data_IF_479236025031
#
_entry.id   IF_479236025031
#
_cell.length_a   1.000
_cell.length_b   1.000
_cell.length_c   1.000
_cell.angle_alpha   90.00
_cell.angle_beta   90.00
_cell.angle_gamma   90.00
#
_symmetry.space_group_name_H-M   'P 1'
#
loop_
_entity.id
_entity.type
_entity.pdbx_description
1 polymer ?
#
# COMPACT_ATOMS: atom_id res chain seq x y z
N UNK A 1 -9.68 5.89 -10.29
CA UNK A 1 -8.76 6.05 -10.52
C UNK A 1 -7.79 4.63 -11.46
N UNK A 2 -6.96 4.92 -12.33
CA UNK A 2 -6.28 3.91 -12.77
C UNK A 2 -4.76 3.83 -12.61
N UNK A 3 -4.01 2.84 -11.55
CA UNK A 3 -2.66 2.64 -11.10
C UNK A 3 -2.03 1.51 -11.59
N UNK A 4 -0.82 1.53 -11.97
CA UNK A 4 0.20 0.53 -11.86
C UNK A 4 1.23 0.53 -10.62
N UNK A 5 1.38 -0.28 -9.76
CA UNK A 5 2.35 -0.24 -8.99
C UNK A 5 3.48 -1.23 -9.16
N UNK A 6 4.66 -1.12 -8.95
CA UNK A 6 5.83 -1.72 -9.08
C UNK A 6 7.10 -1.50 -7.90
N UNK A 7 7.33 -2.84 -7.74
CA UNK A 7 8.74 -2.74 -6.66
C UNK A 7 9.38 -1.85 -7.06
N UNK A 8 10.47 -1.04 -6.08
CA UNK A 8 11.70 -0.13 -6.27
C UNK A 8 13.08 -1.15 -7.16
N UNK A 9 12.45 -2.44 -6.87
CA UNK A 9 13.84 -2.95 -7.06
C UNK A 9 13.65 -3.50 -8.56
N UNK A 10 12.06 -3.87 -8.84
CA UNK A 10 12.04 -4.24 -10.23
C UNK A 10 12.04 -3.13 -11.12
N UNK A 11 11.44 -1.58 -10.86
CA UNK A 11 11.69 -0.68 -11.46
C UNK A 11 12.88 -0.22 -11.98
N UNK A 12 13.80 -0.12 -10.63
CA UNK A 12 15.42 -0.06 -11.22
C UNK A 12 15.72 -0.92 -12.56
N UNK A 13 15.58 -2.16 -12.12
CA UNK A 13 15.59 -3.41 -13.80
C UNK A 13 14.91 -3.09 -14.97
N UNK A 14 13.95 -2.62 -14.88
CA UNK A 14 13.14 -1.78 -16.18
C UNK A 14 13.97 -0.61 -16.58
N UNK A 15 13.81 0.37 -15.51
CA UNK A 15 14.16 1.92 -15.89
C UNK A 15 15.64 1.33 -16.65
N UNK A 16 16.81 0.87 -16.30
CA UNK A 16 18.10 0.75 -16.27
C UNK A 16 18.14 0.15 -18.17
N UNK A 17 17.69 -1.12 -17.79
CA UNK A 17 16.97 -2.00 -19.25
C UNK A 17 16.12 -0.70 -20.38
N UNK A 18 15.30 0.03 -20.02
CA UNK A 18 14.48 1.16 -21.07
C UNK A 18 15.70 2.26 -21.16
N UNK A 19 16.30 3.01 -20.66
CA UNK A 19 17.16 4.21 -20.40
C UNK A 19 18.68 3.70 -20.68
N UNK A 20 18.95 2.72 -21.93
CA UNK A 20 20.42 2.67 -21.95
C UNK A 20 21.12 3.70 -23.16
N UNK A 21 22.51 3.64 -22.86
CA UNK A 21 23.30 4.93 -23.55
C UNK A 21 23.16 5.20 -25.08
N UNK A 22 22.28 4.27 -25.49
CA UNK A 22 21.85 4.24 -27.23
C UNK A 22 21.06 4.93 -27.66
N UNK A 23 20.52 5.81 -26.83
CA UNK A 23 19.10 6.82 -27.37
C UNK A 23 18.29 6.15 -27.72
N UNK A 24 17.59 4.78 -27.94
CA UNK A 24 17.14 4.34 -29.23
C UNK A 24 15.73 3.89 -27.68
N UNK A 25 14.86 3.44 -28.58
CA UNK A 25 13.44 2.93 -27.79
C UNK A 25 13.78 1.16 -27.82
N UNK A 26 13.41 1.39 -25.91
CA UNK A 26 13.63 -0.12 -25.21
C UNK A 26 12.54 -0.49 -24.98
N UNK A 27 12.01 -2.04 -25.37
CA UNK A 27 10.30 -2.30 -24.52
C UNK A 27 10.81 -3.30 -23.37
N UNK A 28 9.47 -3.93 -22.80
CA UNK A 28 9.55 -4.51 -21.67
C UNK A 28 7.81 -5.24 -22.07
N UNK A 29 7.74 -6.68 -21.05
CA UNK A 29 6.71 -7.15 -20.74
C UNK A 29 6.59 -7.16 -19.14
N UNK A 30 5.54 -6.96 -18.80
CA UNK A 30 5.12 -6.73 -17.72
C UNK A 30 4.34 -7.86 -17.10
N UNK A 31 4.12 -8.88 -16.05
CA UNK A 31 2.84 -9.76 -15.61
C UNK A 31 2.37 -9.08 -14.46
N UNK A 32 1.53 -8.99 -14.22
CA UNK A 32 0.59 -7.90 -13.37
C UNK A 32 -0.39 -8.62 -12.49
N UNK A 33 -0.62 -8.65 -11.49
CA UNK A 33 -1.83 -8.96 -11.17
C UNK A 33 -3.05 -8.06 -11.15
N UNK A 34 -4.00 -7.88 -10.99
CA UNK A 34 -5.38 -7.25 -11.27
C UNK A 34 -5.76 -7.35 -10.17
N UNK A 35 -6.54 -6.00 -9.34
CA UNK A 35 -7.58 -5.60 -8.49
C UNK A 35 -8.34 -4.54 -8.33
N UNK A 36 -9.61 -4.67 -8.29
CA UNK A 36 -10.39 -3.32 -8.38
C UNK A 36 -10.98 -3.31 -6.46
N UNK A 37 -10.45 -1.99 -6.37
CA UNK A 37 -10.61 -1.94 -5.15
C UNK A 37 -12.64 -1.23 -5.12
N UNK A 38 -12.73 -1.59 -3.00
CA UNK A 38 -14.22 -0.86 -2.87
C UNK A 38 -14.77 0.49 -3.78
N UNK A 39 -14.09 1.35 -3.75
CA UNK A 39 -13.76 2.76 -4.51
C UNK A 39 -14.25 2.26 -5.83
N UNK A 40 -13.87 1.62 -6.79
CA UNK A 40 -13.78 0.83 -8.06
C UNK A 40 -13.05 1.44 -8.80
N UNK A 41 -11.74 1.47 -8.06
CA UNK A 41 -10.24 2.25 -8.68
C UNK A 41 -9.56 0.56 -9.18
N UNK A 42 -8.71 0.94 -9.98
CA UNK A 42 -8.04 -0.12 -11.11
C UNK A 42 -6.47 -0.04 -10.40
N UNK A 43 -6.11 -1.40 -9.95
CA UNK A 43 -4.97 -1.54 -9.64
C UNK A 43 -4.17 -2.47 -10.41
N UNK A 44 -2.95 -2.76 -10.79
CA UNK A 44 -2.16 -3.61 -11.81
C UNK A 44 -0.41 -3.26 -10.94
N UNK A 45 -0.62 -4.16 -10.27
CA UNK A 45 0.91 -4.91 -9.07
C UNK A 45 1.67 -5.55 -9.66
N UNK A 46 2.91 -5.32 -10.51
CA UNK A 46 3.61 -5.72 -11.13
C UNK A 46 4.08 -7.16 -10.40
N UNK A 47 4.02 -8.27 -11.13
CA UNK A 47 4.46 -9.58 -10.22
C UNK A 47 6.30 -9.61 -10.79
N UNK A 48 6.30 -9.62 -12.21
CA UNK A 48 7.42 -9.96 -12.69
C UNK A 48 7.52 -8.73 -14.21
N UNK A 49 8.95 -8.76 -14.44
CA UNK A 49 9.43 -7.46 -15.26
C UNK A 49 10.08 -8.49 -16.34
N UNK A 50 10.01 -8.67 -18.02
CA UNK A 50 10.56 -9.16 -18.32
C UNK A 50 11.02 -8.41 -20.04
N UNK A 51 12.43 -7.55 -19.74
CA UNK A 51 12.75 -7.01 -20.82
C UNK A 51 12.70 -7.56 -22.06
N UNK A 52 12.94 -7.57 -23.07
CA UNK A 52 12.99 -7.54 -24.74
C UNK A 52 13.89 -7.48 -24.87
N UNK A 53 14.45 -8.45 -26.08
CA UNK A 53 15.68 -7.96 -26.42
C UNK A 53 15.25 -7.66 -28.08
N UNK A 54 16.29 -7.58 -29.05
CA UNK A 54 16.28 -6.86 -30.14
C UNK A 54 15.71 -7.64 -31.28
N UNK A 55 15.41 -9.02 -30.53
CA UNK A 55 14.90 -10.10 -31.93
C UNK A 55 13.29 -9.76 -31.04
N UNK A 56 13.17 -9.44 -29.88
CA UNK A 56 11.79 -9.42 -29.41
C UNK A 56 11.28 -8.05 -29.75
N UNK A 57 11.68 -7.14 -30.11
CA UNK A 57 11.59 -5.82 -29.97
C UNK A 57 12.34 -4.92 -31.35
N UNK A 58 12.22 -5.74 -32.39
CA UNK A 58 13.04 -5.47 -33.13
C UNK A 58 12.42 -3.95 -34.11
N UNK A 59 13.06 -2.85 -34.43
CA UNK A 59 13.34 -1.91 -35.05
C UNK A 59 12.21 -2.16 -36.53
N UNK A 60 11.04 -1.22 -36.17
CA UNK A 60 10.08 -1.37 -37.23
C UNK A 60 10.17 -0.26 -38.81
N UNK A 61 9.01 -0.43 -39.61
CA UNK A 61 9.79 0.05 -41.11
C UNK A 61 9.74 1.77 -40.68
N UNK A 62 8.99 2.37 -39.78
CA UNK A 62 9.55 4.01 -39.83
C UNK A 62 9.91 4.21 -38.41
N UNK A 63 10.73 3.68 -37.76
CA UNK A 63 11.60 4.20 -36.48
C UNK A 63 10.76 3.65 -35.60
N UNK A 64 10.05 3.09 -35.28
CA UNK A 64 9.30 3.16 -34.01
C UNK A 64 9.61 0.93 -33.87
N UNK A 65 9.35 0.81 -32.75
CA UNK A 65 9.67 -0.55 -32.49
C UNK A 65 8.70 -1.32 -32.61
N UNK A 66 8.74 -2.71 -33.23
CA UNK A 66 7.43 -3.72 -32.93
C UNK A 66 7.82 -4.31 -31.86
N UNK A 67 6.85 -5.21 -31.31
CA UNK A 67 6.55 -6.35 -30.40
C UNK A 67 6.70 -7.49 -31.13
N UNK A 68 7.43 -8.49 -31.27
CA UNK A 68 7.61 -9.61 -31.62
C UNK A 68 6.40 -10.55 -31.43
N UNK A 69 5.68 -11.63 -32.42
CA UNK A 69 4.93 -12.43 -32.00
C UNK A 69 5.06 -13.42 -30.93
N UNK A 70 6.04 -13.95 -30.84
CA UNK A 70 6.72 -14.51 -30.05
C UNK A 70 6.89 -14.77 -28.80
N UNK A 71 7.51 -13.51 -28.19
CA UNK A 71 7.07 -12.78 -27.05
C UNK A 71 5.97 -12.39 -26.87
N UNK A 72 5.02 -12.19 -27.04
CA UNK A 72 3.06 -11.53 -27.14
C UNK A 72 2.96 -13.37 -26.67
N UNK A 73 3.23 -14.62 -27.48
CA UNK A 73 2.56 -15.38 -27.36
C UNK A 73 3.09 -16.35 -25.99
N UNK A 74 4.50 -16.54 -25.91
CA UNK A 74 5.36 -16.68 -24.73
C UNK A 74 4.45 -16.32 -23.70
N UNK A 75 4.57 -15.04 -23.01
CA UNK A 75 3.91 -14.16 -22.09
C UNK A 75 2.69 -14.53 -21.85
N UNK A 76 2.19 -13.76 -22.96
CA UNK A 76 0.47 -13.94 -23.18
C UNK A 76 0.00 -15.14 -22.80
N UNK A 77 0.21 -16.51 -23.21
CA UNK A 77 0.02 -17.51 -22.53
C UNK A 77 0.00 -17.86 -21.11
N UNK A 78 1.46 -17.35 -20.82
CA UNK A 78 1.79 -17.39 -19.62
C UNK A 78 0.68 -16.85 -18.49
N UNK A 79 0.64 -15.14 -18.92
CA UNK A 79 -0.68 -15.02 -18.80
C UNK A 79 -1.83 -14.80 -17.92
N UNK A 80 -2.39 -15.93 -18.81
CA UNK A 80 -3.31 -16.74 -18.98
C UNK A 80 -3.56 -17.21 -17.81
N UNK A 81 -2.57 -18.41 -17.83
CA UNK A 81 -2.11 -19.68 -16.85
C UNK A 81 -2.00 -19.39 -15.52
N UNK A 82 -1.53 -17.96 -15.38
CA UNK A 82 -1.27 -17.15 -14.23
C UNK A 82 -2.79 -16.74 -13.85
N UNK A 83 -3.19 -16.34 -14.80
CA UNK A 83 -4.43 -14.86 -14.56
C UNK A 83 -3.73 -13.57 -13.71
N UNK A 84 -2.72 -13.21 -14.94
CA UNK A 84 -2.45 -11.83 -14.64
C UNK A 84 -2.82 -11.19 -15.97
N UNK A 85 -2.58 -9.94 -15.61
CA UNK A 85 -2.47 -8.79 -16.69
C UNK A 85 -1.47 -8.56 -17.61
N UNK A 86 -1.02 -8.36 -18.55
CA UNK A 86 -0.31 -7.86 -19.45
C UNK A 86 0.16 -6.46 -19.71
N UNK A 87 1.08 -6.36 -19.59
CA UNK A 87 1.19 -4.31 -19.15
C UNK A 87 2.57 -4.53 -20.28
N UNK A 88 2.53 -3.97 -21.83
CA UNK A 88 3.32 -3.79 -22.46
C UNK A 88 4.29 -2.26 -22.19
N UNK A 89 5.41 -2.02 -21.98
CA UNK A 89 6.19 -1.01 -21.67
C UNK A 89 7.17 -0.64 -22.72
N UNK A 90 7.53 0.67 -22.85
CA UNK A 90 8.41 0.79 -24.15
C UNK A 90 9.38 2.19 -23.30
N UNK A 91 10.48 2.70 -23.90
CA UNK A 91 10.51 4.28 -23.09
C UNK A 91 10.34 5.02 -24.58
N UNK A 92 10.31 6.30 -23.75
CA UNK A 92 10.54 7.70 -24.93
C UNK A 92 11.65 8.43 -24.27
N UNK A 93 12.88 7.82 -24.91
CA UNK A 93 14.64 8.23 -24.43
C UNK A 93 14.53 10.04 -24.38
N UNK A 94 13.97 10.59 -25.31
CA UNK A 94 14.11 12.20 -25.18
C UNK A 94 12.93 12.41 -24.20
N UNK A 95 11.86 11.87 -23.72
CA UNK A 95 11.06 12.48 -22.42
C UNK A 95 11.64 12.57 -20.83
N UNK A 96 11.54 13.34 -20.90
CA UNK A 96 12.38 13.13 -18.80
C UNK A 96 10.68 13.28 -17.90
N UNK A 97 10.47 14.73 -17.60
CA UNK A 97 9.12 14.99 -16.51
C UNK A 97 7.92 14.69 -17.45
N UNK A 98 7.92 14.92 -18.66
CA UNK A 98 6.95 14.78 -19.19
C UNK A 98 6.93 13.82 -20.81
N UNK A 99 5.68 12.99 -20.20
CA UNK A 99 5.55 12.17 -21.47
C UNK A 99 4.00 11.41 -21.78
N UNK A 100 3.76 11.10 -22.77
CA UNK A 100 2.47 10.74 -24.06
C UNK A 100 2.75 9.38 -24.77
N UNK A 101 1.58 8.61 -24.96
CA UNK A 101 1.78 8.11 -26.17
C UNK A 101 1.71 8.59 -27.03
N UNK A 102 2.59 8.12 -28.14
CA UNK A 102 2.27 8.56 -29.61
C UNK A 102 1.35 8.14 -30.23
N UNK A 103 1.69 8.86 -31.67
CA UNK A 103 0.27 8.25 -32.54
C UNK A 103 0.39 7.09 -33.01
N UNK A 104 1.55 6.36 -32.99
CA UNK A 104 2.02 5.09 -33.65
C UNK A 104 1.79 4.17 -32.81
N UNK A 105 2.34 4.21 -30.86
CA UNK A 105 1.89 3.29 -29.62
C UNK A 105 0.07 3.12 -29.76
N UNK A 106 -0.50 4.39 -30.11
CA UNK A 106 -1.97 4.11 -29.92
C UNK A 106 -2.41 3.40 -31.01
N UNK A 107 -2.23 3.78 -32.48
CA UNK A 107 -2.49 2.70 -33.23
C UNK A 107 -1.72 0.72 -33.69
N UNK A 108 -0.56 1.00 -32.52
CA UNK A 108 -0.57 -0.44 -32.44
C UNK A 108 -1.17 -1.14 -31.26
N UNK A 109 -1.58 -0.17 -30.43
CA UNK A 109 -2.32 -0.62 -29.49
C UNK A 109 -4.12 -1.10 -30.16
N UNK A 110 -4.66 -0.28 -30.91
CA UNK A 110 -6.09 -0.88 -31.52
C UNK A 110 -5.38 -2.23 -32.69
N UNK A 111 -4.58 -2.19 -32.76
CA UNK A 111 -4.34 -3.67 -34.04
C UNK A 111 -4.20 -4.45 -32.90
N UNK A 112 -3.69 -4.21 -31.72
CA UNK A 112 -3.00 -5.36 -30.90
C UNK A 112 -3.88 -5.92 -29.83
N UNK A 113 -4.33 -5.46 -28.85
CA UNK A 113 -4.68 -5.70 -27.73
C UNK A 113 -6.09 -6.13 -27.41
N UNK A 114 -7.26 -5.71 -28.21
CA UNK A 114 -8.09 -7.13 -28.64
C UNK A 114 -8.04 -7.91 -28.69
N UNK A 115 -6.80 -8.65 -29.61
CA UNK A 115 -6.51 -9.66 -29.80
C UNK A 115 -5.02 -10.77 -28.32
N UNK A 116 -5.14 -9.78 -27.68
CA UNK A 116 -4.12 -9.88 -26.30
C UNK A 116 -5.34 -9.81 -25.57
N UNK A 117 -6.34 -9.06 -24.98
CA UNK A 117 -7.48 -9.85 -24.45
C UNK A 117 -7.98 -10.80 -24.12
N UNK A 118 -8.05 -11.71 -25.77
CA UNK A 118 -8.83 -12.91 -26.12
C UNK A 118 -7.61 -13.84 -25.60
N UNK A 119 -6.49 -13.82 -26.05
CA UNK A 119 -5.28 -14.83 -25.82
C UNK A 119 -5.01 -14.61 -24.02
N UNK A 120 -4.94 -13.50 -23.48
CA UNK A 120 -4.63 -13.74 -21.80
C UNK A 120 -5.80 -14.15 -21.09
N UNK A 121 -7.47 -14.12 -21.16
CA UNK A 121 -8.34 -14.40 -21.26
C UNK A 121 -8.52 -13.40 -19.62
N UNK A 122 -7.56 -11.93 -19.67
CA UNK A 122 -7.49 -11.07 -18.67
C UNK A 122 -8.43 -10.15 -18.89
N UNK A 123 -9.07 -9.53 -17.41
CA UNK A 123 -10.09 -8.80 -17.54
C UNK A 123 -9.31 -7.09 -18.10
N UNK A 124 -7.95 -6.71 -18.29
CA UNK A 124 -7.20 -5.79 -18.92
C UNK A 124 -5.99 -5.47 -19.48
N UNK A 125 -5.67 -5.38 -20.50
CA UNK A 125 -3.86 -5.60 -21.33
C UNK A 125 -3.79 -3.69 -20.97
N UNK A 126 -2.42 -3.37 -20.95
CA UNK A 126 -2.10 -2.00 -20.74
C UNK A 126 -0.66 -1.72 -21.23
N UNK A 127 -0.73 -0.46 -21.76
CA UNK A 127 0.36 0.04 -22.54
C UNK A 127 0.58 1.17 -21.98
N UNK A 128 2.18 1.26 -21.52
CA UNK A 128 2.59 2.52 -20.62
C UNK A 128 4.06 2.93 -21.68
N UNK A 129 3.87 4.22 -21.93
CA UNK A 129 5.26 4.65 -22.13
C UNK A 129 5.74 5.43 -21.26
N UNK A 130 7.39 5.21 -21.09
CA UNK A 130 8.05 5.56 -19.89
C UNK A 130 8.63 6.61 -20.53
N UNK A 131 9.56 7.91 -19.81
CA UNK A 131 9.78 9.00 -20.04
C UNK A 131 10.69 8.84 -18.31
N UNK A 132 12.29 9.48 -18.60
CA UNK A 132 13.18 8.98 -17.26
C UNK A 132 12.58 9.23 -15.59
N UNK A 133 11.84 10.64 -15.97
CA UNK A 133 10.43 10.79 -14.89
C UNK A 133 9.18 11.01 -14.79
N UNK A 134 8.88 10.12 -15.72
CA UNK A 134 7.21 10.45 -15.95
C UNK A 134 6.79 8.91 -17.25
N UNK A 135 5.52 8.63 -16.66
CA UNK A 135 4.36 7.72 -17.51
C UNK A 135 3.71 8.02 -17.79
N UNK A 136 3.25 7.44 -19.29
CA UNK A 136 1.53 7.88 -19.68
C UNK A 136 0.96 6.66 -19.99
N UNK A 137 -0.01 6.19 -20.09
CA UNK A 137 -0.22 4.80 -20.83
C UNK A 137 -1.37 4.93 -20.44
N UNK A 138 -2.15 3.84 -21.61
CA UNK A 138 -3.89 3.13 -21.57
C UNK A 138 -3.96 2.27 -21.13
N UNK A 139 -5.13 1.73 -20.49
CA UNK A 139 -5.83 0.56 -20.05
C UNK A 139 -7.11 0.40 -21.03
N UNK A 140 -7.08 -1.21 -21.33
CA UNK A 140 -8.24 -1.79 -22.55
C UNK A 140 -8.96 -2.96 -21.35
N UNK A 141 -9.59 -2.90 -21.70
CA UNK A 141 -10.78 -3.53 -20.34
C UNK A 141 -11.59 -4.92 -21.63
N UNK A 142 -11.73 -6.12 -21.03
CA UNK A 142 -12.44 -7.30 -21.54
C UNK A 142 -14.06 -6.51 -22.07
N UNK A 143 -14.39 -5.77 -20.98
CA UNK A 143 -15.75 -5.00 -21.62
C UNK A 143 -15.86 -4.02 -22.79
N UNK A 144 -14.78 -3.77 -23.28
CA UNK A 144 -14.68 -2.85 -23.87
C UNK A 144 -14.23 -1.32 -23.75
N UNK A 145 -14.14 -1.55 -22.82
CA UNK A 145 -13.90 0.09 -21.65
C UNK A 145 -12.32 0.42 -22.22
N UNK A 146 -11.87 1.64 -21.68
CA UNK A 146 -10.63 1.91 -21.71
C UNK A 146 -10.16 3.36 -21.13
N UNK A 147 -9.72 3.37 -20.43
CA UNK A 147 -8.93 3.88 -19.46
C UNK A 147 -7.52 4.66 -19.44
N UNK A 148 -7.45 6.08 -19.21
CA UNK A 148 -6.10 6.81 -19.09
C UNK A 148 -5.35 5.86 -17.85
N UNK A 149 -4.25 5.51 -17.82
CA UNK A 149 -3.52 5.53 -16.72
C UNK A 149 -3.07 6.45 -16.00
N UNK A 150 -3.22 6.57 -14.74
CA UNK A 150 -3.43 7.86 -14.02
C UNK A 150 -1.99 8.08 -13.38
N UNK A 151 -1.19 7.41 -13.05
CA UNK A 151 0.01 6.72 -12.46
C UNK A 151 0.42 5.80 -12.49
N UNK A 152 1.91 5.65 -12.85
CA UNK A 152 3.02 4.36 -12.05
C UNK A 152 3.17 4.73 -10.57
N UNK A 153 2.98 3.90 -9.69
CA UNK A 153 3.94 4.19 -8.48
C UNK A 153 4.87 3.11 -8.28
N UNK A 154 6.09 3.37 -8.11
CA UNK A 154 7.27 2.50 -7.65
C UNK A 154 6.99 2.73 -5.74
N UNK A 155 7.07 1.47 -5.39
CA UNK A 155 7.31 1.01 -4.11
C UNK A 155 8.40 0.66 -3.55
N UNK A 156 9.28 1.47 -2.87
CA UNK A 156 9.74 0.97 -1.96
C UNK A 156 10.67 1.70 -0.88
N UNK A 157 11.85 1.89 -0.11
CA UNK A 157 11.84 2.64 1.01
C UNK A 157 11.53 3.94 0.94
N UNK A 158 11.55 4.60 -0.82
CA UNK A 158 10.71 5.83 -1.41
C UNK A 158 9.27 5.40 -2.02
N UNK A 159 8.51 5.82 -1.79
CA UNK A 159 7.31 6.07 -3.04
C UNK A 159 7.61 7.24 -3.84
N UNK A 160 8.13 7.02 -5.35
CA UNK A 160 7.66 7.69 -6.53
C UNK A 160 6.38 7.45 -7.54
N UNK A 161 5.86 8.39 -7.68
CA UNK A 161 4.51 8.57 -8.29
C UNK A 161 5.39 9.11 -9.86
N UNK A 162 5.15 8.44 -11.06
CA UNK A 162 5.19 8.65 -12.24
C UNK A 162 4.16 9.19 -12.80
N UNK A 163 3.77 10.08 -13.16
CA UNK A 163 2.78 10.54 -14.42
C UNK A 163 3.32 11.08 -15.77
N UNK A 164 1.70 11.65 -16.53
CA UNK A 164 2.22 11.91 -17.99
C UNK A 164 3.15 13.29 -17.86
N UNK A 165 2.40 14.14 -16.57
CA UNK A 165 2.81 15.42 -16.29
C UNK A 165 2.91 16.10 -14.95
N UNK A 166 3.95 16.59 -14.05
CA UNK A 166 3.92 16.79 -13.29
C UNK A 166 2.75 17.57 -12.30
N UNK A 167 1.72 17.02 -10.98
CA UNK A 167 0.64 17.85 -10.66
C UNK A 167 1.68 19.10 -10.53
N UNK A 168 0.12 20.00 -10.80
CA UNK A 168 0.30 21.60 -10.58
C UNK A 168 0.22 22.38 -8.86
N UNK A 169 0.72 21.84 -8.41
CA UNK A 169 0.25 22.81 -7.28
C UNK A 169 -0.55 24.08 -7.13
N UNK A 170 -2.00 23.59 -6.76
CA UNK A 170 -3.03 24.37 -7.64
C UNK A 170 -3.69 25.70 -6.79
N UNK A 171 -3.40 25.29 -5.12
CA UNK A 171 -3.81 25.45 -4.16
C UNK A 171 -2.82 26.14 -2.96
N UNK A 172 -3.58 27.73 -2.14
CA UNK A 172 -2.99 28.31 -1.59
C UNK A 172 -2.72 26.98 -0.16
N UNK A 173 -1.51 27.06 0.26
CA UNK A 173 -1.66 26.11 1.41
C UNK A 173 -2.72 26.85 3.37
N UNK A 174 -2.69 25.77 3.32
CA UNK A 174 -3.66 26.76 5.23
C UNK A 174 -2.73 26.92 6.28
N UNK A 175 -3.58 27.65 6.64
CA UNK A 175 -2.21 28.43 6.99
C UNK A 175 -1.66 28.11 8.55
N UNK A 176 -2.37 26.86 8.70
CA UNK A 176 -2.13 25.58 9.95
C UNK A 176 -1.06 24.92 9.56
N UNK A 177 -1.05 24.94 8.13
CA UNK A 177 0.36 24.38 8.04
C UNK A 177 1.84 24.77 7.83
N UNK A 178 2.06 26.22 7.89
CA UNK A 178 3.03 27.13 7.90
C UNK A 178 4.58 26.32 7.90
N UNK A 179 4.31 25.67 9.19
CA UNK A 179 5.44 25.56 9.52
C UNK A 179 6.54 24.40 9.05
N UNK A 180 5.06 23.14 8.44
CA UNK A 180 5.29 22.13 7.99
C UNK A 180 5.47 22.37 6.43
N UNK A 181 5.03 23.84 6.02
CA UNK A 181 5.53 24.34 4.40
C UNK A 181 6.99 24.42 4.16
N UNK A 182 7.45 24.96 5.52
CA UNK A 182 9.00 25.23 5.55
C UNK A 182 9.47 24.41 5.49
N UNK A 183 9.57 23.19 5.90
CA UNK A 183 9.96 22.10 5.64
C UNK A 183 10.15 21.38 4.53
N UNK A 184 8.23 21.19 4.20
CA UNK A 184 8.53 19.69 3.23
C UNK A 184 8.21 20.72 2.01
N UNK A 185 8.09 21.71 1.78
CA UNK A 185 7.57 22.37 0.41
C UNK A 185 6.21 22.65 0.21
N UNK A 186 5.44 23.71 0.06
CA UNK A 186 4.20 23.49 -0.49
C UNK A 186 3.32 22.06 -1.23
N UNK A 187 4.01 21.60 -2.42
CA UNK A 187 4.11 20.77 -2.88
C UNK A 187 4.09 19.11 -2.37
N UNK A 188 5.24 19.07 -1.18
CA UNK A 188 5.37 17.92 -0.15
C UNK A 188 3.89 17.74 0.81
N UNK A 189 3.54 19.47 1.36
CA UNK A 189 1.80 19.46 2.19
C UNK A 189 1.30 19.30 1.09
N UNK A 190 0.74 19.13 0.49
CA UNK A 190 -0.37 18.70 -0.88
C UNK A 190 0.21 17.44 -1.55
N UNK A 191 1.06 16.82 -1.63
CA UNK A 191 0.99 15.11 -1.27
C UNK A 191 0.89 14.86 -0.08
N UNK A 192 0.88 15.11 0.97
CA UNK A 192 0.66 14.33 2.64
C UNK A 192 -0.80 14.90 2.55
N UNK A 193 -1.65 15.68 1.55
CA UNK A 193 -2.87 16.25 1.47
C UNK A 193 -3.88 15.43 0.52
N UNK A 194 -3.37 14.35 -0.19
CA UNK A 194 -3.38 13.36 -0.89
C UNK A 194 -3.71 12.34 -0.89
N UNK A 195 -2.91 11.85 0.59
CA UNK A 195 -2.49 10.57 0.70
C UNK A 195 -3.90 9.73 1.49
N UNK A 196 -3.74 8.57 1.07
CA UNK A 196 -4.90 7.74 2.08
C UNK A 196 -4.02 6.69 2.54
N UNK A 197 -4.12 6.90 4.15
CA UNK A 197 -3.36 6.12 5.31
C UNK A 197 -4.19 5.41 5.72
N UNK A 198 -3.63 3.93 6.09
CA UNK A 198 -4.88 2.58 7.16
C UNK A 198 -3.97 2.76 8.23
N UNK A 199 -4.48 2.83 9.28
CA UNK A 199 -4.14 2.22 10.92
C UNK A 199 -4.62 1.42 11.55
N UNK A 200 -3.95 0.07 11.52
CA UNK A 200 -4.91 -0.85 12.05
C UNK A 200 -4.69 -1.47 13.46
N UNK A 201 -5.22 -1.26 14.08
CA UNK A 201 -5.57 -1.16 15.95
C UNK A 201 -5.77 0.88 16.06
N UNK A 202 -6.66 0.92 16.99
CA UNK A 202 -7.15 2.15 17.50
C UNK A 202 -7.00 2.06 19.21
N UNK A 203 -5.57 1.34 19.51
CA UNK A 203 -5.58 1.02 20.62
C UNK A 203 -4.51 2.01 21.13
N UNK A 204 -3.86 2.13 22.16
CA UNK A 204 -2.56 3.38 22.95
C UNK A 204 -2.50 3.76 21.73
N UNK A 205 -1.22 2.59 21.07
CA UNK A 205 -0.50 3.59 19.78
C UNK A 205 -1.15 3.99 18.62
N UNK A 206 -2.01 2.81 18.30
CA UNK A 206 -2.62 3.57 17.25
C UNK A 206 -3.57 4.88 17.28
N UNK A 207 -4.24 4.97 18.47
CA UNK A 207 -5.07 6.77 18.40
C UNK A 207 -3.94 7.38 18.47
N UNK A 208 -2.73 7.37 19.17
CA UNK A 208 -1.92 8.74 19.39
C UNK A 208 -1.21 8.21 17.34
N UNK A 209 -1.02 8.03 16.78
CA UNK A 209 -0.48 7.80 16.01
C UNK A 209 -1.89 8.31 14.81
N UNK A 210 -3.13 7.98 14.73
CA UNK A 210 -4.10 8.40 14.17
C UNK A 210 -4.27 10.29 14.26
N UNK A 211 -4.02 10.47 15.49
CA UNK A 211 -3.91 12.03 15.87
C UNK A 211 -3.01 12.71 15.37
N UNK A 212 -1.85 12.37 15.39
CA UNK A 212 -0.67 12.87 14.64
C UNK A 212 -0.89 12.43 12.79
N UNK A 213 -1.35 11.81 12.60
CA UNK A 213 -1.63 12.03 11.38
C UNK A 213 -2.22 13.16 10.48
N UNK A 214 -3.31 13.08 11.29
CA UNK A 214 -3.97 14.51 11.33
C UNK A 214 -3.60 15.68 11.30
N UNK A 215 -2.84 15.76 12.09
CA UNK A 215 -2.07 17.16 12.80
C UNK A 215 -0.87 17.29 11.19
N UNK A 216 -0.70 16.45 10.91
CA UNK A 216 -0.20 16.57 9.14
C UNK A 216 -0.57 16.62 8.28
N UNK A 217 -1.90 16.78 8.21
CA UNK A 217 -2.58 17.15 7.49
C UNK A 217 -2.39 15.67 5.72
N UNK A 218 -2.93 14.47 6.49
CA UNK A 218 -3.51 13.56 5.59
C UNK A 218 -4.78 13.56 5.37
N UNK A 219 -5.03 13.73 4.26
CA UNK A 219 -6.05 13.77 3.53
C UNK A 219 -7.53 12.75 4.02
N UNK A 220 -7.46 11.39 3.65
CA UNK A 220 -8.18 9.97 3.76
C UNK A 220 -7.22 9.48 4.75
N UNK A 221 -8.16 9.25 6.16
CA UNK A 221 -7.43 7.70 7.25
C UNK A 221 -8.09 7.15 6.97
N UNK A 222 -8.20 5.14 7.06
CA UNK A 222 -9.30 4.25 7.57
C UNK A 222 -8.52 3.80 8.90
N UNK A 223 -9.58 3.51 9.66
CA UNK A 223 -8.97 3.01 11.18
C UNK A 223 -10.03 1.90 11.78
N UNK A 224 -9.11 0.41 11.68
CA UNK A 224 -9.63 -0.41 12.01
C UNK A 224 -9.30 -1.01 13.38
N UNK A 225 -10.34 -1.25 14.10
CA UNK A 225 -10.39 -2.27 15.64
C UNK A 225 -11.55 -2.76 15.55
N UNK A 226 -11.84 -3.80 16.15
CA UNK A 226 -12.65 -5.02 16.73
C UNK A 226 -13.68 -4.25 18.35
N UNK A 227 -12.28 -3.42 18.87
CA UNK A 227 -12.71 -3.52 20.22
C UNK A 227 -13.85 -2.46 20.83
N UNK A 228 -14.35 -2.14 21.67
CA UNK A 228 -15.28 -1.30 22.31
C UNK A 228 -13.91 -0.67 23.85
N UNK A 229 -14.01 0.82 24.01
CA UNK A 229 -13.38 1.41 25.00
C UNK A 229 -14.06 0.71 26.51
N UNK A 230 -12.89 0.45 27.16
CA UNK A 230 -12.77 -0.33 28.42
C UNK A 230 -12.49 0.77 29.76
N UNK A 231 -13.11 0.75 30.63
CA UNK A 231 -12.08 1.46 31.72
C UNK A 231 -10.56 1.51 31.92
N UNK A 232 -10.18 0.46 31.98
CA UNK A 232 -8.23 0.31 31.54
C UNK A 232 -7.81 1.10 30.25
N UNK A 233 -8.71 1.06 29.34
CA UNK A 233 -7.88 1.48 27.93
C UNK A 233 -7.94 3.24 28.49
N UNK A 234 -8.94 4.18 29.46
CA UNK A 234 -8.39 5.51 29.56
C UNK A 234 -7.49 6.20 29.67
N UNK A 235 -6.67 5.30 30.09
CA UNK A 235 -5.16 5.70 30.68
C UNK A 235 -4.03 5.92 29.35
N UNK A 236 -4.28 5.03 28.30
CA UNK A 236 -3.76 5.25 27.11
C UNK A 236 -4.21 5.38 25.21
N UNK A 237 -5.54 5.69 25.64
CA UNK A 237 -6.27 5.56 23.83
C UNK A 237 -6.90 7.34 23.77
N UNK A 238 -6.03 8.08 23.14
CA UNK A 238 -6.57 9.06 22.61
C UNK A 238 -7.73 9.84 22.73
N UNK A 239 -8.25 11.19 23.24
CA UNK A 239 -9.95 11.10 22.92
C UNK A 239 -10.61 10.29 23.52
N UNK A 240 -10.36 9.26 24.24
CA UNK A 240 -11.21 8.17 25.37
C UNK A 240 -11.74 9.40 26.52
N UNK A 241 -13.04 8.75 26.84
CA UNK A 241 -13.76 9.42 27.89
C UNK A 241 -14.17 8.21 29.12
N UNK A 242 -14.35 8.51 30.09
CA UNK A 242 -15.28 7.84 31.03
C UNK A 242 -16.79 7.75 30.30
N UNK A 243 -17.48 8.40 29.99
CA UNK A 243 -18.60 8.51 29.49
C UNK A 243 -18.38 7.18 27.97
N UNK A 244 -17.30 7.21 27.21
CA UNK A 244 -17.33 6.24 26.35
C UNK A 244 -17.03 4.63 27.23
N UNK A 245 -15.97 4.38 27.93
CA UNK A 245 -16.23 3.85 28.63
C UNK A 245 -17.32 3.01 29.21
N UNK A 246 -18.50 3.52 29.81
CA UNK A 246 -19.77 3.32 30.28
C UNK A 246 -20.56 2.97 29.09
N UNK A 247 -20.55 3.21 27.88
CA UNK A 247 -21.37 3.26 26.95
C UNK A 247 -20.91 2.13 26.34
N UNK A 248 -19.59 1.68 26.32
CA UNK A 248 -18.91 0.93 25.17
C UNK A 248 -18.88 1.26 23.89
N UNK A 249 -18.43 2.41 24.19
CA UNK A 249 -18.07 3.23 22.72
C UNK A 249 -17.23 2.33 21.93
N UNK A 250 -17.33 2.37 20.32
CA UNK A 250 -15.91 1.89 19.20
C UNK A 250 -14.81 2.54 19.75
N UNK A 251 -13.25 1.68 19.68
CA UNK A 251 -12.38 2.61 19.49
C UNK A 251 -12.47 3.37 17.81
N UNK A 252 -12.58 2.57 17.33
CA UNK A 252 -12.47 3.54 16.05
C UNK A 252 -13.51 4.87 15.76
N UNK A 253 -14.74 5.07 16.25
CA UNK A 253 -15.41 6.13 16.62
C UNK A 253 -15.07 7.18 17.42
N UNK A 254 -14.05 6.66 18.58
CA UNK A 254 -13.52 7.71 19.26
C UNK A 254 -12.01 8.28 18.84
N UNK A 255 -11.54 7.83 17.76
CA UNK A 255 -10.45 8.18 17.05
C UNK A 255 -11.32 9.24 15.73
N UNK A 256 -12.52 8.70 15.40
CA UNK A 256 -13.05 9.10 14.12
C UNK A 256 -13.63 10.65 14.69
N UNK A 257 -14.12 10.87 16.14
CA UNK A 257 -14.62 11.92 16.40
C UNK A 257 -13.04 12.96 17.05
N UNK A 258 -12.27 12.23 17.25
CA UNK A 258 -10.93 13.43 18.02
C UNK A 258 -10.58 13.84 16.30
N UNK A 259 -10.40 13.23 15.18
CA UNK A 259 -10.17 13.57 13.82
C UNK A 259 -11.32 14.56 13.67
N UNK A 260 -12.32 14.73 13.68
CA UNK A 260 -13.35 15.74 13.52
C UNK A 260 -12.87 16.81 14.37
N UNK A 261 -12.51 16.72 15.83
CA UNK A 261 -12.25 17.66 16.43
C UNK A 261 -11.03 18.85 15.97
N UNK A 262 -10.12 17.93 15.67
CA UNK A 262 -9.11 18.59 15.24
C UNK A 262 -8.97 19.32 13.32
N UNK A 263 -9.84 18.70 12.43
CA UNK A 263 -10.20 19.00 11.30
C UNK A 263 -11.18 18.30 10.72
N UNK A 264 -12.07 18.94 10.78
CA UNK A 264 -13.66 18.45 10.25
C UNK A 264 -13.70 18.23 8.01
N UNK A 265 -12.61 18.51 7.87
CA UNK A 265 -12.81 18.31 6.32
C UNK A 265 -11.86 17.49 6.36
N UNK A 266 -10.78 16.58 7.38
CA UNK A 266 -10.19 15.22 7.27
C UNK A 266 -11.40 13.93 7.26
N UNK A 267 -11.40 12.56 5.75
CA UNK A 267 -12.09 11.99 5.78
C UNK A 267 -11.85 10.92 6.10
N UNK A 268 -12.32 10.66 7.77
CA UNK A 268 -11.67 9.54 8.34
C UNK A 268 -13.28 8.12 8.40
N UNK A 269 -12.70 7.36 7.81
CA UNK A 269 -13.42 6.00 7.79
C UNK A 269 -13.15 5.06 9.00
N UNK A 270 -13.97 4.70 10.46
CA UNK A 270 -14.07 4.23 11.31
C UNK A 270 -14.31 2.58 10.85
N UNK A 271 -14.00 1.73 10.87
CA UNK A 271 -14.00 0.05 10.48
C UNK A 271 -13.83 -1.00 11.49
N UNK A 272 -14.93 -1.14 12.33
CA UNK A 272 -15.05 -1.92 13.38
C UNK A 272 -15.45 -3.23 12.89
N UNK A 273 -14.35 -3.94 12.85
CA UNK A 273 -14.18 -5.18 12.66
C UNK A 273 -12.39 -5.89 12.41
N UNK A 274 -12.13 -7.08 12.48
CA UNK A 274 -10.99 -7.47 12.46
C UNK A 274 -10.44 -7.31 11.12
N UNK A 275 -8.75 -7.19 11.11
CA UNK A 275 -8.27 -7.44 9.95
C UNK A 275 -8.23 -8.36 9.49
N UNK A 276 -8.50 -9.44 10.00
CA UNK A 276 -8.80 -11.04 9.71
C UNK A 276 -9.67 -11.40 8.12
N UNK A 277 -10.78 -10.06 8.72
CA UNK A 277 -12.35 -10.26 7.96
C UNK A 277 -11.92 -9.72 6.47
N UNK A 278 -12.11 -10.53 5.50
CA UNK A 278 -12.08 -10.42 4.15
C UNK A 278 -12.37 -9.03 3.56
N UNK A 279 -13.98 -8.87 3.98
CA UNK A 279 -14.65 -7.41 3.89
C UNK A 279 -13.94 -5.80 4.39
N UNK A 280 -12.92 -6.29 5.49
CA UNK A 280 -12.26 -5.23 6.23
C UNK A 280 -11.28 -4.98 5.52
N UNK A 281 -9.96 -6.16 5.09
CA UNK A 281 -9.54 -6.23 4.91
C UNK A 281 -8.92 -5.58 3.12
N UNK A 282 -10.05 -5.86 2.30
CA UNK A 282 -10.30 -5.27 1.21
C UNK A 282 -10.11 -3.93 1.12
N UNK A 283 -11.08 -2.99 2.37
CA UNK A 283 -10.91 -1.80 2.85
C UNK A 283 -9.14 -0.92 2.46
N UNK A 284 -8.45 -1.93 2.90
CA UNK A 284 -7.18 -1.37 2.83
C UNK A 284 -6.61 -1.56 1.77
N UNK A 285 -6.92 -2.13 0.66
CA UNK A 285 -5.95 -2.08 -0.22
C UNK A 285 -5.49 -1.11 -1.24
N UNK A 286 -6.91 -0.02 -1.15
CA UNK A 286 -7.26 1.07 -1.53
C UNK A 286 -5.68 2.52 -0.97
N UNK A 287 -5.42 1.80 -0.02
CA UNK A 287 -4.35 2.71 0.97
C UNK A 287 -3.18 2.81 0.14
N UNK A 288 -2.63 4.05 0.70
CA UNK A 288 -0.94 4.41 0.15
C UNK A 288 0.24 3.85 1.04
N UNK A 289 0.01 3.85 2.58
CA UNK A 289 0.67 3.11 3.68
C UNK A 289 -0.09 2.84 4.34
N UNK A 290 0.34 1.63 5.67
CA UNK A 290 -0.14 1.36 6.52
C UNK A 290 0.76 1.39 7.99
N UNK A 291 -0.42 1.36 8.73
CA UNK A 291 0.64 1.06 10.15
C UNK A 291 -0.25 -0.47 10.53
N UNK A 292 0.53 -0.76 11.25
CA UNK A 292 -0.07 -2.02 12.21
C UNK A 292 0.06 -1.92 13.37
N UNK A 293 -0.74 -1.33 14.02
CA UNK A 293 -0.09 -0.89 15.80
C UNK A 293 -1.46 -2.18 16.67
N UNK A 294 -1.27 -3.17 16.26
CA UNK A 294 -1.86 -4.92 16.79
C UNK A 294 -0.39 -5.65 17.61
N UNK A 295 -1.32 -6.56 18.42
CA UNK A 295 0.24 -7.31 18.46
C UNK A 295 -0.43 -8.63 18.62
N UNK A 296 -1.29 -9.37 17.58
CA UNK A 296 -2.04 -10.20 17.20
C UNK A 296 -1.12 -11.02 16.01
N UNK A 297 -1.02 -12.23 15.82
CA UNK A 297 0.21 -13.01 15.12
C UNK A 297 -1.21 -13.03 13.72
N UNK A 298 -2.41 -12.89 13.86
CA UNK A 298 -2.93 -12.91 12.41
C UNK A 298 -3.18 -11.68 11.81
N UNK A 299 -3.20 -10.87 12.39
CA UNK A 299 -2.93 -9.54 12.10
C UNK A 299 -1.93 -8.87 11.40
N UNK A 300 -0.29 -9.22 12.00
CA UNK A 300 0.43 -9.44 11.42
C UNK A 300 0.62 -10.45 10.19
N UNK A 301 0.29 -11.56 9.90
CA UNK A 301 0.08 -12.47 9.19
C UNK A 301 -0.71 -11.78 7.88
N UNK A 302 -2.12 -10.92 8.22
CA UNK A 302 -2.94 -10.66 7.00
C UNK A 302 -2.11 -9.27 6.19
N UNK A 303 -1.84 -8.46 7.06
CA UNK A 303 -1.21 -7.01 6.56
C UNK A 303 -0.03 -7.46 6.09
N UNK A 304 1.07 -8.28 6.37
CA UNK A 304 2.22 -8.92 5.66
C UNK A 304 2.00 -9.00 4.22
N UNK A 305 0.97 -10.53 4.07
CA UNK A 305 0.33 -10.81 2.88
C UNK A 305 -0.54 -9.16 2.33
N UNK A 306 -1.19 -8.72 2.66
CA UNK A 306 -1.82 -6.77 1.43
C UNK A 306 -0.01 -6.37 1.16
N UNK A 307 0.72 -6.49 2.03
CA UNK A 307 1.74 -5.47 1.49
C UNK A 307 2.16 -6.15 0.69
N UNK A 308 2.45 -7.30 0.51
CA UNK A 308 3.65 -8.04 -0.82
C UNK A 308 2.67 -8.07 -1.43
N UNK A 309 1.22 -8.53 -1.49
CA UNK A 309 0.31 -8.27 -2.70
C UNK A 309 0.13 -6.90 -3.46
N UNK A 310 -0.16 -5.94 -2.74
CA UNK A 310 -0.71 -4.89 -3.40
C UNK A 310 0.31 -3.79 -3.27
N UNK A 311 1.59 -4.31 -3.15
CA UNK A 311 2.67 -3.39 -3.44
C UNK A 311 2.36 -1.61 -2.62
N UNK A 312 1.77 -2.58 -0.67
CA UNK A 312 1.84 -1.17 0.14
C UNK A 312 2.72 -1.48 0.68
N UNK A 313 3.56 -0.12 0.96
CA UNK A 313 4.67 0.14 2.57
C UNK A 313 4.00 0.25 3.28
N UNK A 314 4.46 -1.08 4.75
CA UNK A 314 3.55 -1.15 5.96
C UNK A 314 4.89 -0.81 7.20
N UNK A 315 4.62 0.01 8.10
CA UNK A 315 5.73 0.25 8.97
C UNK A 315 4.66 -0.65 10.85
N UNK A 316 5.25 -1.46 10.59
CA UNK A 316 4.82 -2.33 11.97
C UNK A 316 5.22 -1.37 13.61
N UNK A 317 4.71 -0.99 14.33
CA UNK A 317 4.71 -0.54 15.43
C UNK A 317 4.53 -1.09 17.04
N UNK A 318 5.17 -1.04 18.04
CA UNK A 318 4.70 -2.03 19.02
C UNK A 318 5.72 -1.43 20.43
N UNK A 319 5.22 -1.52 21.45
CA UNK A 319 6.01 -1.45 22.57
C UNK A 319 6.14 -2.89 23.30
N UNK A 320 7.18 -3.34 23.88
CA UNK A 320 7.06 -4.30 24.89
C UNK A 320 8.03 -4.41 26.28
N UNK A 321 7.15 -4.72 27.29
CA UNK A 321 8.01 -4.50 28.71
C UNK A 321 7.83 -6.02 29.05
N UNK A 322 9.25 -6.84 29.11
CA UNK A 322 9.89 -7.80 29.87
C UNK A 322 9.72 -7.87 30.81
N UNK A 323 9.02 -8.54 31.82
CA UNK A 323 9.13 -8.78 33.39
C UNK A 323 9.74 -10.29 33.69
N UNK A 324 10.59 -10.04 34.84
CA UNK A 324 10.79 -11.31 35.43
C UNK A 324 9.82 -12.39 35.84
N UNK A 325 10.03 -13.30 36.52
CA UNK A 325 8.98 -14.43 37.13
C UNK A 325 8.77 -13.63 38.37
N UNK A 326 9.66 -12.72 38.92
CA UNK A 326 9.21 -12.14 40.01
C UNK A 326 7.89 -10.71 40.02
N UNK A 327 8.06 -10.45 38.64
CA UNK A 327 7.16 -9.43 38.49
C UNK A 327 8.09 -7.85 38.03
N UNK A 328 9.19 -7.79 38.42
CA UNK A 328 10.08 -7.07 38.44
C UNK A 328 10.39 -6.82 36.87
N UNK A 329 10.23 -5.41 36.46
CA UNK A 329 10.56 -4.79 35.33
C UNK A 329 11.66 -5.36 34.25
N UNK A 330 12.42 -6.21 33.64
CA UNK A 330 13.89 -6.68 32.93
C UNK A 330 13.96 -5.39 32.09
N UNK A 331 12.92 -5.46 30.99
CA UNK A 331 13.50 -4.53 30.20
C UNK A 331 12.25 -3.97 29.51
N UNK A 332 12.11 -2.66 28.58
CA UNK A 332 11.91 -2.30 28.54
C UNK A 332 12.14 -1.55 26.61
N UNK A 333 11.64 -1.67 26.11
CA UNK A 333 11.75 -1.53 24.34
C UNK A 333 10.39 -1.18 23.55
N UNK A 334 10.65 -0.27 22.65
CA UNK A 334 10.06 0.33 21.58
C UNK A 334 10.25 -0.48 20.08
N UNK A 335 9.29 -0.62 19.26
CA UNK A 335 10.16 -1.37 18.36
C UNK A 335 8.81 -0.86 16.99
N UNK A 336 9.90 -0.34 15.88
CA UNK A 336 9.33 0.01 14.41
C UNK A 336 10.02 -0.50 13.43
N UNK A 337 9.18 -1.28 12.52
CA UNK A 337 9.54 -2.38 11.76
C UNK A 337 8.85 -2.15 10.38
N UNK A 338 9.29 -1.46 9.27
CA UNK A 338 9.31 -1.71 8.28
C UNK A 338 8.74 -3.06 7.50
N UNK A 339 7.72 -2.60 6.71
CA UNK A 339 7.45 -3.79 5.51
C UNK A 339 7.65 -3.47 4.54
N UNK A 340 8.65 -3.40 3.69
CA UNK A 340 8.27 -2.67 2.08
C UNK A 340 8.41 -4.00 1.22
N UNK A 341 7.44 -3.99 0.45
CA UNK A 341 7.38 -4.77 -0.79
C UNK A 341 8.43 -5.75 -1.24
N UNK A 342 8.45 -6.45 -1.55
CA UNK A 342 10.12 -7.43 -2.13
C UNK A 342 10.96 -7.73 -1.16
N UNK A 343 11.61 -7.04 -0.02
CA UNK A 343 12.13 -7.05 0.90
C UNK A 343 11.75 -7.66 2.19
N UNK A 344 10.89 -8.22 2.44
CA UNK A 344 10.53 -9.48 3.16
C UNK A 344 8.94 -9.07 4.23
N UNK A 345 8.26 -9.89 4.78
CA UNK A 345 7.79 -9.62 5.78
C UNK A 345 8.05 -9.90 7.19
N UNK A 346 7.00 -9.73 7.80
CA UNK A 346 7.40 -10.18 9.45
C UNK A 346 6.73 -11.45 9.36
N UNK A 347 6.50 -12.49 8.68
CA UNK A 347 6.94 -13.83 9.27
C UNK A 347 8.25 -13.95 8.51
N UNK A 348 8.89 -13.96 7.53
CA UNK A 348 10.37 -13.70 7.11
C UNK A 348 11.09 -13.00 8.74
N UNK A 349 11.06 -11.91 8.94
CA UNK A 349 11.42 -11.65 10.43
C UNK A 349 11.45 -12.72 11.60
N UNK A 350 10.56 -13.41 11.06
CA UNK A 350 10.38 -14.62 12.72
C UNK A 350 9.11 -13.57 13.85
N UNK A 351 8.70 -13.16 13.15
CA UNK A 351 7.55 -11.76 14.24
C UNK A 351 6.62 -12.59 14.09
N UNK A 352 5.85 -13.62 13.66
CA UNK A 352 4.68 -14.28 13.39
C UNK A 352 4.99 -15.79 14.05
N UNK A 353 4.34 -15.41 15.42
CA UNK A 353 4.28 -16.87 16.19
C UNK A 353 3.46 -17.57 15.69
N UNK A 354 3.96 -19.16 15.17
CA UNK A 354 3.04 -20.11 14.46
C UNK A 354 1.77 -20.59 15.59
N UNK A 355 2.48 -20.54 16.81
CA UNK A 355 1.81 -21.20 18.15
C UNK A 355 0.79 -20.42 18.52
N UNK A 356 0.96 -19.07 18.28
CA UNK A 356 -0.16 -17.80 18.75
C UNK A 356 -0.81 -17.81 17.86
N UNK A 357 -0.95 -17.99 16.19
CA UNK A 357 -1.74 -17.92 15.09
C UNK A 357 -2.60 -18.98 15.35
N UNK A 358 -2.03 -20.51 15.24
CA UNK A 358 -2.86 -21.40 15.65
C UNK A 358 -3.87 -21.01 17.08
N UNK A 359 -3.03 -20.74 18.53
CA UNK A 359 -4.58 -20.14 19.12
C UNK A 359 -5.29 -19.08 19.18
N UNK A 360 -5.09 -18.15 18.41
CA UNK A 360 -5.87 -16.84 17.90
C UNK A 360 -6.97 -17.67 16.71
N UNK A 361 -6.53 -18.70 15.73
CA UNK A 361 -7.62 -19.17 14.77
C UNK A 361 -8.30 -19.98 15.65
N UNK A 362 -8.13 -20.61 16.74
CA UNK A 362 -8.89 -22.09 17.61
C UNK A 362 -10.32 -20.89 17.43
N UNK A 363 -11.43 -21.92 17.33
CA UNK A 363 -12.51 -21.60 17.89
C UNK A 363 -12.58 -21.49 19.68
N UNK A 364 -13.71 -20.76 20.00
CA UNK A 364 -13.97 -20.83 21.47
C UNK A 364 -13.83 -21.96 22.10
N UNK A 365 -14.66 -23.09 21.35
CA UNK A 365 -14.71 -24.02 21.83
C UNK A 365 -13.18 -25.07 22.21
N UNK A 366 -12.38 -24.43 21.59
CA UNK A 366 -10.98 -25.34 21.28
C UNK A 366 -10.36 -24.36 22.40
N UNK A 367 -10.24 -23.21 22.09
CA UNK A 367 -10.11 -22.40 23.06
C UNK A 367 -10.40 -22.96 24.82
N UNK A 368 -11.79 -22.99 24.89
CA UNK A 368 -11.83 -23.50 26.18
C UNK A 368 -11.39 -24.98 26.78
N UNK A 369 -11.00 -26.01 25.92
CA UNK A 369 -10.31 -27.20 25.72
C UNK A 369 -8.84 -27.18 25.82
N UNK A 370 -8.19 -26.15 25.45
CA UNK A 370 -6.76 -26.08 25.46
C UNK A 370 -5.94 -25.72 26.87
N UNK A 371 -7.47 -24.82 27.81
CA UNK A 371 -6.67 -24.33 28.73
C UNK A 371 -6.14 -25.16 29.78
N UNK A 372 -6.24 -26.68 29.61
CA UNK A 372 -5.50 -27.49 30.60
C UNK A 372 -4.14 -27.76 30.60
N UNK A 373 -2.65 -26.67 30.22
CA UNK A 373 -1.47 -26.23 30.05
C UNK A 373 -2.09 -24.64 30.81
N UNK A 374 -1.47 -24.68 31.88
CA UNK A 374 -1.49 -23.54 32.80
C UNK A 374 -1.12 -21.82 32.57
N UNK A 375 -1.64 -21.89 31.32
CA UNK A 375 -1.24 -20.39 30.76
C UNK A 375 -2.09 -19.22 31.70
N UNK A 376 -1.59 -18.58 32.89
CA UNK A 376 -1.95 -17.13 33.08
C UNK A 376 -1.52 -16.14 32.51
N UNK A 377 -2.95 -16.00 31.87
CA UNK A 377 -3.69 -14.50 30.79
C UNK A 377 -2.78 -13.38 31.57
N UNK A 378 -1.38 -13.46 31.63
CA UNK A 378 -0.55 -12.11 31.73
C UNK A 378 -0.72 -10.98 30.73
N UNK A 379 -2.01 -9.94 31.25
CA UNK A 379 -1.95 -9.12 30.73
C UNK A 379 -0.81 -7.80 30.27
N UNK A 380 -0.35 -8.05 28.78
CA UNK A 380 0.68 -7.02 28.98
C UNK A 380 0.94 -5.47 29.79
N UNK A 381 1.77 -5.25 30.27
CA UNK A 381 1.63 -4.10 30.58
C UNK A 381 1.97 -2.56 29.35
N UNK A 382 1.08 -1.79 29.25
CA UNK A 382 1.06 -0.59 28.37
C UNK A 382 0.56 0.28 29.03
N UNK A 383 2.15 1.55 28.21
CA UNK A 383 1.69 2.83 29.61
C UNK A 383 1.73 3.83 27.67
N UNK A 384 1.16 4.92 27.61
CA UNK A 384 0.96 5.95 26.82
C UNK A 384 1.99 6.32 26.33
N UNK A 385 3.28 6.88 27.28
CA UNK A 385 4.43 7.76 26.81
C UNK A 385 5.48 6.62 25.96
N UNK A 386 5.28 5.20 26.37
CA UNK A 386 6.25 3.93 25.65
C UNK A 386 5.60 4.07 24.40
N UNK A 387 3.70 3.93 23.90
CA UNK A 387 3.30 4.28 22.43
C UNK A 387 3.19 5.26 22.12
N UNK A 388 3.38 6.42 22.75
CA UNK A 388 4.21 7.65 21.77
C UNK A 388 5.63 7.44 21.59
N UNK A 389 6.53 7.16 22.20
CA UNK A 389 7.58 6.87 21.59
C UNK A 389 7.53 6.41 19.90
N UNK A 390 7.18 4.69 20.36
CA UNK A 390 6.77 4.09 18.93
C UNK A 390 6.07 4.52 17.89
N UNK A 391 5.53 5.43 18.24
CA UNK A 391 4.65 6.73 17.11
C UNK A 391 5.28 8.02 16.34
N UNK A 392 6.00 8.11 17.50
CA UNK A 392 6.75 9.22 17.13
C UNK A 392 7.66 9.01 16.68
N UNK A 393 8.33 8.20 16.70
CA UNK A 393 9.41 7.59 15.84
C UNK A 393 9.29 7.41 14.25
N UNK A 394 7.99 7.46 13.80
CA UNK A 394 7.56 6.80 11.99
C UNK A 394 7.21 8.59 11.34
N UNK A 395 6.67 9.58 12.04
CA UNK A 395 6.07 10.83 11.43
C UNK A 395 7.20 11.56 10.83
N UNK A 396 8.83 11.20 11.04
CA UNK A 396 9.82 12.14 10.97
C UNK A 396 10.61 11.30 9.91
#
# INVERSE_FOLDING_TARGET
MTELRIGSDDYRRLHDHLFQADHDEHGALLLAGEHVTPDGNLLLCVREVHPLGVDEFPPGEHGYRQLAASALARLGNRAADEQLALVSAHSHPISDDRTGLSRDDLAAHEQIFGHLLDITAASSVTGVAFGRRSAAGEVWRSDGSRHALDQVRVVGANIEMLRARPPRVSHPTDERFDRQVRLFGAEGQERLGGLHVGVIGAGGGGSILAEQLMHLGIGRLTVVDPDIVKTHNLSRIMGATRADARAGTKKVDVVARAAGAIDATVNVTPLDGDVADLEVAEQLIGCDFLFLATDTATARLVVSAIAQTFLIPVVQIGAKVETRSTGEIEQIYTAVRPVLPRRGCLSCAGLIDPMLLQREAASPYERANQNYLGDVDVVDPSVTTLNAAAGTCQVG
#
